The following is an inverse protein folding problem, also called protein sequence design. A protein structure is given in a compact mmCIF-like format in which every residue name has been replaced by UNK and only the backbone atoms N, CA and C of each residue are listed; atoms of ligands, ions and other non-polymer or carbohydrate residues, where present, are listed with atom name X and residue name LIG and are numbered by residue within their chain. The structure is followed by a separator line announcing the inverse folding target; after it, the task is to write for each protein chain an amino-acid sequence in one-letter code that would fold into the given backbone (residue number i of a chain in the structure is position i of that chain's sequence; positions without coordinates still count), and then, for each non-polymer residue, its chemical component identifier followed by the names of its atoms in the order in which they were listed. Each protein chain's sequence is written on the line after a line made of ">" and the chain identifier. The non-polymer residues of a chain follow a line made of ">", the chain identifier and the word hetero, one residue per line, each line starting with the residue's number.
data_IF_292869883470
#
_entry.id   IF_292869883470
#
_cell.length_a   1.000
_cell.length_b   1.000
_cell.length_c   1.000
_cell.angle_alpha   90.00
_cell.angle_beta   90.00
_cell.angle_gamma   90.00
#
_symmetry.space_group_name_H-M   'P 1'
#
loop_
_entity.id
_entity.type
_entity.pdbx_description
1 polymer ?
#
# COMPACT_ATOMS: atom_id res chain seq x y z
N UNK A 1 14.85 15.41 8.78
CA UNK A 1 14.04 16.20 8.62
C UNK A 1 14.24 16.45 7.25
N UNK A 2 13.09 16.60 6.66
CA UNK A 2 13.56 17.25 4.77
C UNK A 2 13.60 18.58 4.52
N UNK A 3 14.30 19.36 3.64
CA UNK A 3 14.28 20.64 3.70
C UNK A 3 12.89 21.47 2.90
N UNK A 4 11.68 21.08 2.73
CA UNK A 4 10.62 21.92 2.80
C UNK A 4 9.14 21.31 4.15
N UNK A 5 9.67 20.61 5.05
CA UNK A 5 9.28 20.47 6.45
C UNK A 5 7.81 19.18 5.57
N UNK A 6 7.85 19.05 4.89
CA UNK A 6 6.99 17.83 4.44
C UNK A 6 7.32 16.74 4.87
N UNK A 7 6.46 15.89 5.42
CA UNK A 7 6.28 14.56 6.35
C UNK A 7 7.17 13.43 4.94
N UNK A 8 8.44 12.93 4.52
CA UNK A 8 8.61 12.56 3.40
C UNK A 8 8.48 10.98 3.97
N UNK A 9 8.05 10.22 4.74
CA UNK A 9 7.55 9.03 5.50
C UNK A 9 5.81 8.92 5.10
N UNK A 10 5.28 10.06 5.51
CA UNK A 10 3.74 10.43 5.42
C UNK A 10 3.40 10.47 3.61
N UNK A 11 3.99 11.06 2.62
CA UNK A 11 4.06 11.24 1.57
C UNK A 11 4.52 9.86 0.79
N UNK A 12 6.03 9.09 1.30
CA UNK A 12 6.41 7.95 0.64
C UNK A 12 4.74 6.84 0.73
N UNK A 13 4.51 6.98 2.31
CA UNK A 13 3.25 5.73 2.51
C UNK A 13 2.29 5.54 1.51
N UNK A 14 1.70 7.22 1.54
CA UNK A 14 0.32 7.32 0.62
C UNK A 14 0.74 7.04 -0.71
N UNK A 15 1.86 7.17 -1.42
CA UNK A 15 2.21 7.59 -2.79
C UNK A 15 2.24 5.62 -2.94
N UNK A 16 2.60 4.69 -2.18
CA UNK A 16 3.19 3.25 -2.25
C UNK A 16 1.77 2.30 -1.89
N UNK A 17 0.25 2.87 -1.13
CA UNK A 17 -0.79 2.58 -0.94
C UNK A 17 -1.45 2.90 -2.09
N UNK A 18 -1.52 3.87 -2.51
CA UNK A 18 -2.40 4.19 -3.84
C UNK A 18 -1.61 3.56 -5.30
N UNK A 19 -0.01 3.23 -5.43
CA UNK A 19 0.19 2.58 -6.38
C UNK A 19 -0.63 1.01 -6.31
N UNK A 20 -0.19 0.87 -5.03
CA UNK A 20 -0.55 -0.76 -4.38
C UNK A 20 -2.26 -1.19 -4.76
N UNK A 21 -3.06 -0.26 -5.10
CA UNK A 21 -4.55 -0.46 -5.34
C UNK A 21 -4.45 -0.39 -6.32
N UNK A 22 -3.82 -0.21 -7.88
CA UNK A 22 -3.90 -0.25 -9.11
C UNK A 22 -2.94 -1.04 -9.76
N UNK A 23 -1.64 -1.67 -9.26
CA UNK A 23 -0.61 -2.65 -9.79
C UNK A 23 -0.71 -3.70 -9.10
N UNK A 24 -0.36 -5.05 -9.67
CA UNK A 24 0.12 -6.26 -8.98
C UNK A 24 1.53 -6.04 -8.32
N UNK A 25 1.36 -7.23 -7.53
CA UNK A 25 3.02 -7.40 -6.41
C UNK A 25 4.33 -7.35 -7.03
N UNK A 26 3.82 -7.88 -8.06
CA UNK A 26 5.20 -8.17 -9.37
C UNK A 26 5.44 -6.63 -9.78
N UNK A 27 4.91 -6.47 -10.59
CA UNK A 27 5.24 -5.07 -11.20
C UNK A 27 5.68 -4.18 -10.06
N UNK A 28 5.40 -4.19 -8.96
CA UNK A 28 5.77 -3.30 -7.68
C UNK A 28 7.09 -3.89 -7.21
N UNK A 29 7.19 -4.91 -7.32
CA UNK A 29 8.64 -5.34 -6.96
C UNK A 29 9.52 -5.14 -7.99
N UNK A 30 9.39 -5.23 -9.29
CA UNK A 30 10.10 -5.21 -10.23
C UNK A 30 10.23 -3.12 -10.57
N UNK A 31 9.10 -2.01 -10.47
CA UNK A 31 9.26 -1.08 -10.36
C UNK A 31 9.62 -0.20 -9.61
N UNK A 32 10.06 -0.64 -8.22
CA UNK A 32 10.14 -0.18 -6.59
C UNK A 32 12.04 -0.62 -6.56
N UNK A 33 12.10 -2.08 -7.26
CA UNK A 33 13.62 -2.86 -6.54
C UNK A 33 13.01 -2.92 -5.45
N UNK A 34 12.03 -3.33 -4.62
CA UNK A 34 11.77 -3.74 -3.79
C UNK A 34 11.38 -5.40 -3.51
N UNK A 35 12.08 -6.32 -2.32
CA UNK A 35 11.54 -7.38 -2.16
C UNK A 35 10.05 -8.05 -2.63
N UNK A 36 9.93 -8.79 -2.96
CA UNK A 36 8.80 -9.70 -3.68
C UNK A 36 7.51 -9.88 -2.49
N UNK A 37 7.69 -10.12 -1.51
CA UNK A 37 6.86 -10.17 0.13
C UNK A 37 7.09 -8.95 0.43
N UNK A 38 7.86 -7.79 0.24
CA UNK A 38 7.16 -6.60 1.01
C UNK A 38 6.26 -5.57 0.07
N UNK A 39 6.24 -6.09 -1.50
CA UNK A 39 5.47 -5.44 -2.29
C UNK A 39 3.97 -6.36 -2.12
N UNK A 40 4.21 -7.52 -1.75
CA UNK A 40 2.43 -8.27 -1.14
C UNK A 40 1.82 -7.74 -0.54
N UNK A 41 2.88 -7.65 0.70
CA UNK A 41 2.56 -6.29 2.05
C UNK A 41 2.05 -5.50 1.74
N UNK A 42 2.38 -4.51 0.91
CA UNK A 42 1.87 -2.97 0.00
C UNK A 42 0.29 -3.53 -0.53
N UNK A 43 0.52 -4.18 -1.37
CA UNK A 43 -0.61 -4.71 -1.77
C UNK A 43 -2.28 -5.89 -1.00
N UNK A 44 -1.71 -6.16 0.32
CA UNK A 44 -2.73 -6.47 1.19
C UNK A 44 -3.39 -5.61 1.83
N UNK A 45 -2.17 -4.24 2.22
CA UNK A 45 -2.33 -3.40 2.94
C UNK A 45 -3.60 -2.22 2.27
N UNK A 46 -3.00 -2.56 0.56
CA UNK A 46 -3.72 -1.49 -0.19
C UNK A 46 -5.56 -2.00 -0.34
N UNK A 47 -4.95 -3.13 0.05
CA UNK A 47 -6.72 -3.95 -0.70
C UNK A 47 -7.75 -3.09 0.51
N UNK A 48 -9.04 -3.02 -0.28
CA UNK A 48 -10.42 -2.50 0.39
C UNK A 48 -11.06 -3.69 0.60
N UNK A 49 -10.81 -4.52 1.44
CA UNK A 49 -11.52 -5.65 1.78
C UNK A 49 -12.90 -5.49 2.94
N UNK A 50 -13.71 -4.87 2.29
CA UNK A 50 -15.08 -4.80 2.88
C UNK A 50 -16.04 -6.09 3.84
N UNK A 51 -15.20 -7.28 3.36
CA UNK A 51 -15.68 -8.43 3.57
C UNK A 51 -15.81 -8.52 5.58
N UNK A 52 -14.37 -8.10 5.54
CA UNK A 52 -14.85 -8.14 7.51
C UNK A 52 -16.16 -7.02 8.04
N UNK A 53 -15.66 -5.93 7.47
CA UNK A 53 -17.22 -5.01 8.08
C UNK A 53 -18.41 -5.47 7.79
N UNK A 54 -18.04 -6.45 6.48
CA UNK A 54 -19.87 -6.67 5.98
C UNK A 54 -20.65 -7.76 7.43
N UNK A 55 -19.64 -8.66 7.63
CA UNK A 55 -19.16 -10.30 8.32
C UNK A 55 -20.17 -9.31 9.52
N UNK A 56 -19.14 -8.61 9.78
CA UNK A 56 -19.62 -7.90 11.47
C UNK A 56 -20.98 -7.17 11.25
N UNK A 57 -21.24 -6.34 10.47
CA UNK A 57 -22.51 -5.59 10.50
C UNK A 57 -24.15 -6.88 9.80
N UNK A 58 -23.30 -7.98 9.86
CA UNK A 58 -24.65 -9.13 9.47
C UNK A 58 -25.06 -9.48 10.86
N UNK A 59 -24.57 -9.38 11.81
CA UNK A 59 -25.06 -9.60 13.15
C UNK A 59 -26.15 -8.82 14.11
#
# INVERSE_FOLDING_TARGET
>A
MTRHGLRTLAARNTAMIETAAYVPAAVMSELLGIHINTAEQWTELARSNWADYLAAAST
#
